data_IF_267584929770
#
_entry.id   IF_267584929770
#
_cell.length_a   1.000
_cell.length_b   1.000
_cell.length_c   1.000
_cell.angle_alpha   90.00
_cell.angle_beta   90.00
_cell.angle_gamma   90.00
#
_symmetry.space_group_name_H-M   'P 1'
#
loop_
_entity.id
_entity.type
_entity.pdbx_description
1 polymer ?
#
# COMPACT_ATOMS: atom_id res chain seq x y z
N UNK A 1 10.88 -18.83 -8.02
CA UNK A 1 11.03 -17.51 -8.62
C UNK A 1 9.38 -17.37 -9.11
N UNK A 2 8.78 -16.19 -8.98
CA UNK A 2 7.67 -15.48 -9.25
C UNK A 2 7.20 -14.75 -10.30
N UNK A 3 6.85 -15.00 -11.43
CA UNK A 3 6.40 -14.17 -12.66
C UNK A 3 5.52 -13.19 -11.88
N UNK A 4 6.16 -11.59 -11.93
CA UNK A 4 5.39 -10.71 -11.81
C UNK A 4 5.41 -10.07 -12.32
N UNK A 5 5.05 -8.38 -12.22
CA UNK A 5 5.07 -7.30 -13.42
C UNK A 5 5.19 -6.18 -12.72
N UNK A 6 5.26 -5.39 -13.49
CA UNK A 6 5.45 -3.81 -13.05
C UNK A 6 4.63 -2.80 -14.34
N UNK A 7 4.02 -1.90 -13.58
CA UNK A 7 2.67 -1.18 -14.44
C UNK A 7 3.37 0.56 -13.96
N UNK A 8 3.36 0.91 -14.83
CA UNK A 8 3.37 2.62 -14.94
C UNK A 8 2.29 3.18 -15.68
N UNK A 9 1.23 4.51 -15.18
CA UNK A 9 1.09 5.40 -15.55
C UNK A 9 1.01 7.02 -15.46
N UNK A 10 1.59 7.25 -16.25
CA UNK A 10 2.16 8.13 -16.76
C UNK A 10 0.98 9.77 -17.02
N UNK A 11 1.10 10.73 -16.38
CA UNK A 11 -0.35 11.43 -16.41
C UNK A 11 0.35 12.99 -16.50
N UNK A 12 0.81 13.55 -17.72
CA UNK A 12 1.68 15.10 -17.55
C UNK A 12 3.34 14.30 -17.09
N UNK A 13 3.57 14.82 -16.36
CA UNK A 13 5.01 14.60 -16.13
C UNK A 13 5.19 13.52 -14.92
N UNK A 14 3.81 13.19 -14.10
CA UNK A 14 3.79 12.49 -13.22
C UNK A 14 3.50 10.92 -13.27
N UNK A 15 4.38 9.59 -12.57
CA UNK A 15 4.85 8.45 -13.01
C UNK A 15 3.45 7.80 -11.59
N UNK A 16 2.33 7.20 -11.84
CA UNK A 16 1.87 6.51 -10.98
C UNK A 16 2.19 4.78 -10.95
N UNK A 17 3.01 4.51 -10.33
CA UNK A 17 3.59 3.15 -10.10
C UNK A 17 3.35 2.02 -9.12
N UNK A 18 2.84 1.13 -10.07
CA UNK A 18 2.80 -0.40 -9.12
C UNK A 18 3.40 -1.32 -9.64
N UNK A 19 3.78 -2.53 -8.70
CA UNK A 19 4.17 -3.99 -9.10
C UNK A 19 3.28 -4.36 -8.34
N UNK A 20 3.39 -6.36 -8.62
CA UNK A 20 2.87 -7.32 -8.16
C UNK A 20 3.72 -7.52 -7.00
N UNK A 21 4.34 -7.24 -6.43
CA UNK A 21 5.58 -7.87 -5.81
C UNK A 21 5.64 -6.35 -4.20
N UNK A 22 5.65 -7.22 -3.32
CA UNK A 22 5.13 -6.18 -2.08
C UNK A 22 5.99 -5.76 -0.78
N UNK A 23 5.86 -4.73 -0.42
CA UNK A 23 6.75 -3.66 0.08
C UNK A 23 7.51 -3.96 1.47
N UNK A 24 7.24 -5.14 1.92
CA UNK A 24 8.41 -5.98 3.25
C UNK A 24 7.46 -7.12 3.52
N UNK A 25 7.52 -8.08 4.66
CA UNK A 25 7.86 -6.84 5.85
C UNK A 25 9.30 -6.51 6.34
N UNK A 26 10.55 -7.27 6.24
CA UNK A 26 11.81 -7.35 6.59
C UNK A 26 12.73 -6.08 6.09
N UNK A 27 12.62 -4.78 6.64
CA UNK A 27 13.54 -3.49 6.77
C UNK A 27 14.16 -3.46 5.67
N UNK A 28 15.97 -3.60 5.91
CA UNK A 28 16.38 -3.33 4.71
C UNK A 28 16.29 -4.74 3.78
N UNK A 29 15.85 -5.84 3.73
CA UNK A 29 15.73 -6.71 2.83
C UNK A 29 14.47 -6.91 1.73
N UNK A 30 15.08 -6.65 0.77
CA UNK A 30 14.24 -7.12 -0.43
C UNK A 30 13.16 -5.60 -0.51
N UNK A 31 11.89 -6.63 -0.29
CA UNK A 31 10.86 -5.20 -0.47
C UNK A 31 10.53 -4.28 0.07
N UNK A 32 11.03 -3.95 1.04
CA UNK A 32 10.64 -2.81 1.98
C UNK A 32 12.11 -1.64 1.72
N UNK A 33 13.19 -2.27 0.76
CA UNK A 33 13.93 -1.34 -0.22
C UNK A 33 12.93 -0.79 -1.59
N UNK A 34 11.73 -1.26 -1.79
CA UNK A 34 11.18 -1.40 -3.18
C UNK A 34 10.51 -0.11 -3.15
N UNK A 35 9.73 0.53 -2.42
CA UNK A 35 9.79 1.98 -2.37
C UNK A 35 10.64 2.84 -2.15
N UNK A 36 11.00 2.95 -1.48
CA UNK A 36 12.04 3.99 -1.25
C UNK A 36 13.43 3.98 -2.70
N UNK A 37 13.40 2.66 -3.48
CA UNK A 37 14.47 2.86 -4.90
C UNK A 37 13.95 3.29 -5.50
N UNK A 38 12.26 2.94 -5.87
CA UNK A 38 11.48 3.44 -7.03
C UNK A 38 11.11 5.15 -7.04
N UNK A 39 10.90 5.50 -4.98
CA UNK A 39 10.44 6.81 -5.47
C UNK A 39 11.47 7.77 -5.54
N UNK A 40 13.30 7.57 -4.88
CA UNK A 40 14.24 8.27 -5.15
C UNK A 40 14.79 8.25 -6.50
N UNK A 41 15.04 7.19 -7.10
CA UNK A 41 15.17 6.78 -8.86
C UNK A 41 14.21 7.58 -9.98
N UNK A 42 12.98 7.64 -9.19
CA UNK A 42 12.05 7.60 -10.68
C UNK A 42 11.64 9.55 -10.38
N UNK A 43 11.65 10.15 -10.93
CA UNK A 43 11.16 11.44 -10.66
C UNK A 43 9.35 11.53 -10.88
N UNK A 44 9.39 12.48 -10.51
CA UNK A 44 7.72 13.07 -10.13
C UNK A 44 6.95 11.47 -10.05
N UNK A 45 7.37 10.54 -9.16
CA UNK A 45 6.49 9.58 -9.06
C UNK A 45 5.61 9.28 -7.67
N UNK A 46 5.23 8.63 -8.12
CA UNK A 46 3.70 7.98 -6.80
C UNK A 46 4.16 6.52 -7.30
N UNK A 47 4.18 5.61 -6.03
CA UNK A 47 4.11 4.65 -5.73
C UNK A 47 2.89 4.22 -5.30
N UNK A 48 2.30 2.96 -5.73
CA UNK A 48 0.86 2.71 -5.22
C UNK A 48 0.73 1.27 -4.84
N UNK A 49 0.56 0.96 -4.14
CA UNK A 49 0.51 -0.56 -3.23
C UNK A 49 -0.64 -1.25 -3.87
N UNK A 50 -0.51 -2.59 -4.82
CA UNK A 50 -1.57 -3.06 -5.44
C UNK A 50 -1.89 -4.32 -4.43
N UNK A 51 -2.65 -5.22 -4.45
CA UNK A 51 -3.36 -6.43 -3.87
C UNK A 51 -2.10 -7.51 -4.47
N UNK A 52 -1.53 -7.44 -3.28
CA UNK A 52 0.04 -8.76 -2.97
C UNK A 52 -0.36 -8.59 -1.49
N UNK A 53 0.14 -10.23 -0.94
CA UNK A 53 0.60 -10.49 0.28
C UNK A 53 1.73 -10.64 0.15
N UNK A 54 2.46 -11.07 1.79
CA UNK A 54 3.86 -11.05 2.03
C UNK A 54 4.77 -12.26 1.25
N UNK A 55 3.51 -13.01 0.40
CA UNK A 55 4.39 -14.35 -0.10
C UNK A 55 5.19 -13.66 -0.74
N UNK A 56 4.53 -12.59 -1.42
CA UNK A 56 4.99 -11.60 -2.54
C UNK A 56 6.70 -10.95 -2.44
N UNK A 57 7.08 -11.14 -1.19
CA UNK A 57 8.39 -10.32 -1.10
C UNK A 57 9.38 -10.48 -1.68
N UNK A 58 10.32 -9.70 -2.93
CA UNK A 58 11.22 -9.80 -3.27
C UNK A 58 12.35 -10.56 -2.26
N UNK A 59 13.28 -10.90 -2.16
CA UNK A 59 14.32 -11.77 -1.77
C UNK A 59 15.39 -10.83 -0.92
N UNK A 60 15.79 -10.35 -2.77
CA UNK A 60 17.28 -9.47 -2.24
C UNK A 60 17.45 -8.23 -2.79
N UNK A 61 18.06 -7.19 -2.36
CA UNK A 61 18.42 -6.02 -3.32
C UNK A 61 18.78 -6.15 -4.61
N UNK A 62 18.97 -7.31 -5.11
CA UNK A 62 19.26 -7.41 -6.90
C UNK A 62 18.24 -8.12 -7.41
N UNK A 63 16.81 -8.62 -6.84
CA UNK A 63 15.84 -8.79 -6.83
C UNK A 63 15.05 -7.37 -7.29
N UNK A 64 14.64 -6.22 -6.35
CA UNK A 64 13.93 -5.38 -6.31
C UNK A 64 15.01 -4.46 -7.39
N UNK A 65 16.74 -4.44 -7.62
CA UNK A 65 16.89 -3.74 -8.24
C UNK A 65 16.27 -4.14 -9.97
N UNK A 66 16.58 -4.99 -10.06
CA UNK A 66 15.85 -6.18 -11.54
C UNK A 66 14.02 -5.86 -11.60
N UNK A 67 13.81 -5.44 -10.55
CA UNK A 67 12.10 -4.72 -10.59
C UNK A 67 12.31 -3.17 -11.09
N UNK A 68 13.17 -2.66 -10.40
CA UNK A 68 12.89 -1.05 -11.08
C UNK A 68 13.96 -1.29 -12.17
N UNK A 69 14.99 -1.58 -12.54
CA UNK A 69 15.46 -1.77 -14.13
C UNK A 69 14.23 -1.84 -15.31
N UNK A 70 13.28 -2.56 -14.67
CA UNK A 70 12.49 -3.31 -15.77
C UNK A 70 10.98 -1.71 -15.76
N UNK A 71 11.24 -1.09 -14.96
CA UNK A 71 10.13 0.55 -15.36
C UNK A 71 10.63 1.14 -16.64
N UNK A 72 9.43 0.60 -17.46
CA UNK A 72 9.60 1.71 -18.23
C UNK A 72 8.17 2.72 -18.29
N UNK A 73 8.68 4.19 -18.60
CA UNK A 73 7.75 5.30 -17.91
C UNK A 73 7.56 6.24 -19.23
N UNK A 74 8.75 5.70 -20.17
CA UNK A 74 8.84 6.78 -20.98
C UNK A 74 8.43 7.03 -22.54
N UNK A 75 8.06 5.67 -22.77
CA UNK A 75 7.53 5.67 -24.20
C UNK A 75 5.99 4.80 -24.01
N UNK A 76 4.58 5.46 -23.89
CA UNK A 76 3.50 5.56 -23.69
C UNK A 76 2.67 5.54 -25.04
N UNK A 77 2.08 5.02 -25.10
CA UNK A 77 0.68 5.03 -26.63
C UNK A 77 0.02 6.42 -25.87
N UNK A 78 -0.38 7.58 -26.07
CA UNK A 78 -1.29 8.64 -25.69
C UNK A 78 -2.69 7.84 -25.77
N UNK A 79 -3.06 8.23 -24.55
CA UNK A 79 -4.36 7.34 -24.13
C UNK A 79 -5.58 8.35 -23.68
N UNK A 80 -7.13 8.14 -23.64
CA UNK A 80 -7.63 9.00 -23.37
C UNK A 80 -8.32 8.93 -22.24
N UNK A 81 -8.27 10.03 -21.03
CA UNK A 81 -9.24 9.77 -20.15
C UNK A 81 -10.71 10.15 -19.99
N UNK A 82 -11.23 9.67 -19.12
CA UNK A 82 -12.43 9.65 -19.16
C UNK A 82 -13.08 10.08 -17.53
N UNK A 83 -14.07 10.30 -17.40
CA UNK A 83 -14.54 10.89 -15.66
C UNK A 83 -14.53 9.94 -14.67
N UNK A 84 -13.72 9.95 -13.90
CA UNK A 84 -14.17 9.22 -12.76
C UNK A 84 -15.27 8.65 -12.41
N UNK A 85 -15.25 7.32 -12.17
CA UNK A 85 -16.85 6.69 -11.22
C UNK A 85 -16.32 5.97 -9.70
N UNK A 86 -17.42 6.07 -9.23
CA UNK A 86 -17.46 6.06 -7.51
C UNK A 86 -18.59 5.25 -7.24
N UNK A 87 -18.02 4.24 -6.68
CA UNK A 87 -19.83 3.43 -5.69
C UNK A 87 -19.17 3.32 -4.78
N UNK A 88 -19.84 2.90 -3.55
CA UNK A 88 -19.63 3.10 -1.92
C UNK A 88 -20.31 1.10 -1.49
N UNK A 89 -20.16 0.92 -1.09
CA UNK A 89 -20.37 -0.40 -0.17
C UNK A 89 -20.37 0.27 1.60
N UNK A 90 -20.37 -0.86 2.18
CA UNK A 90 -20.94 -0.87 3.54
C UNK A 90 -19.02 -0.73 4.20
N UNK A 91 -18.22 -1.04 3.94
CA UNK A 91 -17.15 -1.31 4.19
C UNK A 91 -15.92 -0.64 3.34
N UNK A 92 -16.43 -0.98 1.67
CA UNK A 92 -15.10 -0.20 1.06
C UNK A 92 -15.78 0.66 0.35
N UNK A 93 -14.96 1.91 -0.24
CA UNK A 93 -15.32 3.11 -1.13
C UNK A 93 -14.36 2.40 -2.39
N UNK A 94 -15.08 2.36 -3.40
CA UNK A 94 -14.31 2.27 -4.75
C UNK A 94 -14.11 3.50 -5.80
N UNK A 95 -13.03 3.89 -6.24
CA UNK A 95 -13.14 4.99 -7.14
C UNK A 95 -11.89 4.63 -7.75
N UNK A 96 -12.85 4.91 -9.71
CA UNK A 96 -12.14 3.99 -10.95
C UNK A 96 -11.94 5.81 -11.33
N UNK A 97 -10.47 5.39 -12.33
CA UNK A 97 -10.04 6.63 -13.29
C UNK A 97 -9.99 5.59 -14.40
N UNK A 98 -11.10 5.63 -15.64
CA UNK A 98 -10.73 4.75 -16.59
C UNK A 98 -10.02 6.06 -17.56
N UNK A 99 -8.73 5.17 -18.11
CA UNK A 99 -8.67 5.79 -19.45
C UNK A 99 -8.71 4.43 -20.61
N UNK A 100 -8.31 4.71 -21.93
CA UNK A 100 -8.39 4.15 -23.07
C UNK A 100 -6.89 2.76 -22.72
N UNK A 101 -7.75 1.42 -22.74
CA UNK A 101 -7.21 0.49 -22.54
C UNK A 101 -6.83 0.08 -20.90
N UNK A 102 -6.88 0.46 -20.39
CA UNK A 102 -6.81 0.31 -18.52
C UNK A 102 -7.48 1.11 -17.61
N UNK A 103 -7.52 0.61 -16.35
CA UNK A 103 -8.67 1.43 -15.47
C UNK A 103 -8.15 1.27 -14.73
N UNK A 104 -7.22 2.99 -13.55
CA UNK A 104 -7.02 2.74 -11.94
C UNK A 104 -7.74 2.55 -10.98
N UNK A 105 -7.89 2.28 -10.34
CA UNK A 105 -9.08 1.45 -9.53
C UNK A 105 -8.27 1.71 -7.85
N UNK A 106 -8.73 2.33 -7.43
CA UNK A 106 -8.70 2.14 -5.70
C UNK A 106 -9.24 1.80 -4.65
N UNK A 107 -9.13 0.92 -4.19
CA UNK A 107 -9.85 0.33 -2.88
C UNK A 107 -9.50 0.80 -1.51
N UNK A 108 -10.76 1.74 -1.02
CA UNK A 108 -10.59 2.36 0.30
C UNK A 108 -11.55 1.68 1.14
N UNK A 109 -10.67 1.46 2.62
CA UNK A 109 -11.02 0.88 3.56
C UNK A 109 -12.28 2.07 4.27
N UNK A 110 -13.86 1.91 4.66
CA UNK A 110 -14.56 2.81 5.88
C UNK A 110 -13.93 2.81 7.40
N UNK A 111 -13.68 1.58 7.94
CA UNK A 111 -13.10 1.40 9.19
C UNK A 111 -12.06 0.17 9.42
N UNK A 112 -12.10 -0.40 8.49
CA UNK A 112 -10.55 -0.71 8.07
C UNK A 112 -9.71 -1.24 6.90
N UNK A 113 -8.81 -1.52 6.40
CA UNK A 113 -8.16 -2.55 5.50
C UNK A 113 -7.00 -3.03 5.56
N UNK A 114 -6.78 -4.35 5.14
CA UNK A 114 -5.78 -4.95 5.32
C UNK A 114 -5.47 -5.31 4.25
N UNK A 115 -3.94 -6.07 4.01
CA UNK A 115 -3.62 -7.07 2.35
C UNK A 115 -5.04 -7.37 1.82
N UNK A 116 -5.30 -6.76 0.70
CA UNK A 116 -6.01 -7.31 -0.30
C UNK A 116 -5.44 -8.33 -1.48
N UNK A 117 -5.89 -9.39 -1.25
CA UNK A 117 -5.19 -10.57 -2.30
C UNK A 117 -5.44 -10.70 -3.83
N UNK A 118 -4.50 -11.08 -4.44
CA UNK A 118 -4.38 -10.69 -5.81
C UNK A 118 -4.95 -11.33 -6.75
N UNK A 119 -6.44 -12.31 -6.33
CA UNK A 119 -7.59 -12.86 -6.60
C UNK A 119 -8.41 -11.89 -7.04
N UNK A 120 -8.39 -10.48 -6.27
CA UNK A 120 -9.13 -9.23 -7.12
C UNK A 120 -8.90 -9.02 -8.60
N UNK A 121 -8.09 -9.20 -9.02
CA UNK A 121 -7.26 -9.60 -10.40
C UNK A 121 -8.08 -10.22 -11.54
N UNK A 122 -8.71 -10.96 -11.24
CA UNK A 122 -8.97 -12.05 -11.84
C UNK A 122 -10.54 -11.48 -12.19
N UNK A 123 -11.59 -11.00 -10.96
CA UNK A 123 -13.06 -10.57 -11.23
C UNK A 123 -12.90 -9.21 -11.92
N UNK A 124 -11.54 -8.24 -11.58
CA UNK A 124 -11.62 -7.25 -11.90
C UNK A 124 -11.66 -7.02 -13.41
N UNK A 125 -10.62 -7.68 -14.01
CA UNK A 125 -10.09 -7.87 -15.12
C UNK A 125 -11.06 -8.40 -15.90
N UNK A 126 -11.63 -9.40 -16.09
CA UNK A 126 -13.20 -9.75 -15.98
C UNK A 126 -14.34 -8.85 -16.66
N UNK A 127 -14.64 -8.06 -15.51
CA UNK A 127 -15.53 -6.92 -16.02
C UNK A 127 -15.25 -5.80 -16.72
N UNK A 128 -14.18 -5.35 -16.27
CA UNK A 128 -13.07 -3.86 -16.73
C UNK A 128 -12.64 -4.05 -17.63
N UNK A 129 -11.90 -5.59 -17.77
CA UNK A 129 -10.45 -5.38 -18.67
C UNK A 129 -9.34 -4.92 -17.96
N UNK A 130 -8.48 -4.79 -18.66
CA UNK A 130 -6.81 -4.29 -17.83
C UNK A 130 -6.87 -3.40 -16.49
N UNK A 131 -6.47 -3.64 -15.68
CA UNK A 131 -6.25 -2.42 -14.52
C UNK A 131 -5.56 -2.65 -13.69
N UNK A 132 -5.28 -1.26 -13.05
CA UNK A 132 -4.25 -1.07 -12.11
C UNK A 132 -5.16 -0.85 -10.76
N UNK A 133 -4.57 -1.71 -9.80
CA UNK A 133 -5.62 -1.99 -8.70
C UNK A 133 -4.94 -1.62 -7.23
N UNK A 134 -5.01 -0.78 -7.09
CA UNK A 134 -4.71 0.00 -5.53
C UNK A 134 -5.05 -0.60 -4.51
N UNK A 135 -4.39 -1.46 -3.63
CA UNK A 135 -5.50 -1.33 -2.08
C UNK A 135 -4.18 0.04 -1.58
N UNK A 136 -5.87 0.77 -0.95
CA UNK A 136 -5.11 2.39 -0.60
C UNK A 136 -4.53 1.72 0.78
N UNK A 137 -4.88 0.71 1.56
CA UNK A 137 -3.82 0.16 2.90
C UNK A 137 -4.03 1.73 4.18
N UNK A 138 -5.40 2.25 4.01
CA UNK A 138 -5.42 3.38 4.47
C UNK A 138 -6.35 3.38 6.05
N UNK A 139 -6.53 2.29 6.31
CA UNK A 139 -7.56 2.04 7.64
C UNK A 139 -7.16 1.37 8.49
N UNK A 140 -5.99 1.74 9.45
CA UNK A 140 -5.45 0.40 10.33
C UNK A 140 -6.66 -0.16 11.35
N UNK A 141 -6.97 -1.40 11.15
CA UNK A 141 -7.23 -2.05 12.53
C UNK A 141 -7.03 -3.13 13.47
N UNK A 142 -6.65 -3.03 14.43
CA UNK A 142 -5.43 -4.09 15.07
C UNK A 142 -6.53 -5.86 14.59
N UNK A 143 -5.46 -6.93 13.99
CA UNK A 143 -6.50 -8.31 13.96
C UNK A 143 -7.51 -7.50 12.97
N UNK A 144 -7.89 -7.03 11.88
CA UNK A 144 -8.70 -6.99 10.36
C UNK A 144 -8.08 -7.70 9.83
N UNK A 145 -8.44 -9.04 9.17
CA UNK A 145 -8.09 -9.18 7.63
C UNK A 145 -8.76 -9.39 6.50
N UNK A 146 -8.49 -9.13 5.36
CA UNK A 146 -9.56 -9.37 4.40
C UNK A 146 -10.52 -11.15 4.95
N UNK A 147 -11.71 -10.86 4.42
CA UNK A 147 -12.69 -12.08 4.72
C UNK A 147 -13.25 -12.40 2.92
N UNK A 148 -13.42 -13.62 2.52
CA UNK A 148 -14.46 -14.08 1.60
C UNK A 148 -15.55 -12.61 1.47
N UNK A 149 -16.39 -12.65 2.34
CA UNK A 149 -17.10 -11.42 2.43
C UNK A 149 -17.12 -10.22 1.63
N UNK A 150 -16.04 -9.46 2.42
CA UNK A 150 -15.03 -8.84 1.78
C UNK A 150 -14.91 -8.02 0.47
N UNK A 151 -14.29 -9.60 0.05
CA UNK A 151 -14.35 -9.88 -1.42
C UNK A 151 -15.69 -10.15 -2.43
N UNK A 152 -16.54 -10.75 -1.79
CA UNK A 152 -18.04 -10.58 -2.42
C UNK A 152 -18.47 -8.88 -2.15
N UNK A 153 -18.09 -7.82 -1.65
CA UNK A 153 -18.44 -6.76 -1.58
C UNK A 153 -17.83 -5.76 -2.42
N UNK A 154 -16.63 -5.94 -2.40
CA UNK A 154 -15.47 -5.46 -3.68
C UNK A 154 -15.98 -6.10 -5.64
N UNK A 155 -16.14 -6.96 -4.95
CA UNK A 155 -16.44 -7.92 -6.39
C UNK A 155 -17.81 -7.11 -6.79
N UNK A 156 -18.79 -6.63 -6.03
CA UNK A 156 -20.01 -5.99 -6.25
C UNK A 156 -19.98 -4.65 -6.34
N UNK A 157 -18.73 -4.30 -6.02
CA UNK A 157 -18.68 -2.61 -5.92
C UNK A 157 -18.16 -2.18 -7.47
N UNK A 158 -17.40 -3.37 -7.91
CA UNK A 158 -16.76 -2.85 -9.64
C UNK A 158 -17.83 -3.97 -10.43
N UNK A 159 -18.69 -4.35 -10.06
CA UNK A 159 -20.07 -4.95 -11.28
C UNK A 159 -20.75 -3.83 -11.22
N UNK A 160 -20.98 -3.26 -10.20
CA UNK A 160 -21.79 -1.57 -9.70
C UNK A 160 -21.20 -0.37 -11.31
N UNK A 161 -19.63 -0.39 -10.90
CA UNK A 161 -19.00 0.87 -11.45
C UNK A 161 -18.86 0.88 -13.24
N UNK A 162 -19.54 -0.63 -13.86
CA UNK A 162 -19.99 -0.74 -15.04
C UNK A 162 -21.46 -0.20 -15.61
N UNK A 163 -22.07 0.26 -14.55
CA UNK A 163 -23.34 0.59 -14.79
C UNK A 163 -23.39 1.99 -15.15
N UNK A 164 -22.28 2.87 -15.17
CA UNK A 164 -22.18 3.89 -14.85
C UNK A 164 -21.29 4.50 -16.48
N UNK A 165 -21.74 5.15 -17.83
CA UNK A 165 -21.48 4.99 -19.16
C UNK A 165 -20.42 6.29 -18.82
N UNK A 166 -19.23 5.77 -19.67
CA UNK A 166 -18.08 6.52 -19.81
C UNK A 166 -18.34 7.76 -20.37
N UNK A 167 -18.10 8.42 -19.70
CA UNK A 167 -17.54 10.11 -20.55
C UNK A 167 -16.70 10.73 -20.58
N UNK A 168 -16.50 11.05 -21.93
CA UNK A 168 -14.76 11.16 -22.10
C UNK A 168 -14.30 12.85 -21.24
N UNK A 169 -13.30 13.18 -20.48
CA UNK A 169 -12.92 14.01 -19.99
C UNK A 169 -12.45 15.14 -21.29
N UNK A 170 -12.68 16.06 -21.34
CA UNK A 170 -12.41 17.53 -22.46
C UNK A 170 -11.37 18.21 -22.05
N UNK A 171 -11.24 18.22 -20.62
CA UNK A 171 -10.27 19.17 -19.97
C UNK A 171 -9.46 18.12 -18.73
N UNK A 172 -8.32 17.51 -18.82
CA UNK A 172 -7.62 16.90 -17.92
C UNK A 172 -6.30 17.76 -17.15
N UNK A 173 -6.98 18.81 -16.26
CA UNK A 173 -5.68 19.29 -15.69
C UNK A 173 -4.70 18.87 -14.56
N UNK A 174 -3.83 18.60 -13.83
CA UNK A 174 -3.18 18.58 -12.78
C UNK A 174 -2.28 19.28 -11.99
N UNK A 175 -2.09 19.26 -11.02
CA UNK A 175 -0.94 19.72 -10.18
C UNK A 175 -0.12 18.56 -9.19
N UNK A 176 1.22 18.52 -8.85
CA UNK A 176 2.04 17.46 -8.35
C UNK A 176 2.93 17.84 -7.04
N UNK A 177 3.25 17.91 -6.14
CA UNK A 177 4.21 18.26 -4.65
C UNK A 177 4.31 16.99 -4.28
N UNK A 178 5.64 16.37 -4.59
CA UNK A 178 6.25 15.76 -3.60
C UNK A 178 7.56 16.11 -2.93
N UNK A 179 7.40 15.71 -1.07
CA UNK A 179 8.33 16.18 -0.22
C UNK A 179 9.15 14.86 0.22
N UNK A 180 10.16 15.01 0.68
CA UNK A 180 10.91 14.12 1.29
C UNK A 180 11.05 14.11 2.72
N UNK A 181 10.06 13.27 3.45
CA UNK A 181 10.06 13.48 5.07
C UNK A 181 10.41 11.95 6.02
N UNK A 182 11.07 12.35 6.81
CA UNK A 182 11.08 10.98 7.64
C UNK A 182 10.83 11.75 8.95
N UNK A 183 9.93 10.49 9.46
CA UNK A 183 8.87 10.93 10.93
C UNK A 183 9.28 9.65 11.76
N UNK A 184 8.31 9.40 12.65
CA UNK A 184 8.29 7.86 13.23
C UNK A 184 7.85 6.44 12.19
N UNK A 185 6.62 7.30 11.77
CA UNK A 185 6.03 6.24 11.22
C UNK A 185 6.20 6.45 9.36
N UNK A 186 6.42 7.38 9.20
CA UNK A 186 6.45 8.00 7.42
C UNK A 186 8.16 7.64 7.10
N UNK A 187 8.17 6.62 5.91
CA UNK A 187 9.75 5.78 5.73
C UNK A 187 10.41 6.36 4.81
N UNK A 188 9.73 7.91 4.12
CA UNK A 188 11.30 8.66 3.49
C UNK A 188 10.30 10.08 2.58
N UNK A 189 8.99 9.50 2.02
CA UNK A 189 8.16 10.48 1.05
C UNK A 189 6.78 10.19 1.33
N UNK A 190 6.33 11.48 0.97
CA UNK A 190 4.92 11.67 0.82
C UNK A 190 4.88 12.79 -0.40
N UNK A 191 3.50 12.46 -0.95
CA UNK A 191 3.81 13.07 -2.92
C UNK A 191 1.94 13.17 -2.80
N UNK A 192 1.72 14.07 -3.36
CA UNK A 192 -0.09 14.59 -3.50
C UNK A 192 -0.01 15.01 -5.09
N UNK A 193 -0.74 14.12 -5.96
CA UNK A 193 -1.54 14.44 -7.04
C UNK A 193 -2.67 15.21 -7.15
N UNK A 194 -2.77 16.07 -7.75
CA UNK A 194 -4.32 17.06 -8.18
C UNK A 194 -4.28 16.74 -9.11
N UNK A 195 -5.28 16.30 -9.39
CA UNK A 195 -6.42 16.25 -10.79
C UNK A 195 -7.78 16.68 -11.10
N UNK A 196 -7.95 17.69 -11.86
CA UNK A 196 -9.51 18.26 -12.19
C UNK A 196 -9.58 17.68 -13.97
N UNK A 197 -11.27 16.96 -13.57
CA UNK A 197 -11.71 16.24 -14.36
C UNK A 197 -12.69 17.56 -14.52
N UNK A 198 -12.51 18.04 -15.92
CA UNK A 198 -13.66 19.36 -15.87
C UNK A 198 -14.19 20.21 -14.81
N UNK A 199 -14.09 20.65 -13.38
CA UNK A 199 -14.40 20.89 -12.55
C UNK A 199 -14.21 20.02 -11.42
N UNK A 200 -14.41 19.05 -11.59
CA UNK A 200 -14.27 17.77 -10.40
C UNK A 200 -13.02 17.54 -10.00
N UNK A 201 -12.70 17.90 -8.69
CA UNK A 201 -11.18 17.66 -8.47
C UNK A 201 -11.00 16.73 -7.20
N UNK A 202 -9.77 16.14 -7.67
CA UNK A 202 -9.57 15.01 -6.64
C UNK A 202 -8.17 14.97 -6.29
N UNK A 203 -7.79 14.77 -4.93
CA UNK A 203 -6.59 15.10 -4.18
C UNK A 203 -6.42 13.62 -3.73
N UNK A 204 -5.02 13.02 -5.06
CA UNK A 204 -4.85 11.64 -4.55
C UNK A 204 -3.08 11.83 -3.94
N UNK A 205 -3.23 11.67 -2.13
CA UNK A 205 -1.95 11.73 -1.42
C UNK A 205 -1.78 10.11 -0.90
N UNK A 206 -0.49 9.95 -1.45
CA UNK A 206 0.69 9.04 -0.68
C UNK A 206 1.02 9.29 0.24
N UNK A 207 1.14 8.27 0.53
CA UNK A 207 2.28 8.12 2.38
C UNK A 207 2.83 7.31 2.45
N UNK A 208 4.51 7.12 2.18
CA UNK A 208 5.30 6.34 2.42
C UNK A 208 4.90 5.75 3.70
N UNK A 209 4.62 4.57 4.21
CA UNK A 209 4.09 3.69 5.51
C UNK A 209 3.65 3.03 5.28
N UNK A 210 3.56 1.71 6.10
CA UNK A 210 2.71 0.70 6.02
C UNK A 210 1.23 1.12 6.29
N UNK A 211 0.25 1.15 7.20
CA UNK A 211 -0.75 1.58 7.00
C UNK A 211 -1.06 3.08 7.47
N UNK A 212 -2.59 3.33 7.49
CA UNK A 212 -2.74 5.09 7.85
C UNK A 212 -3.72 4.52 8.93
N UNK A 213 -3.68 5.49 9.60
CA UNK A 213 -4.64 5.63 11.44
C UNK A 213 -6.10 5.95 10.73
N UNK A 214 -6.72 5.37 10.96
CA UNK A 214 -8.23 5.78 10.86
C UNK A 214 -8.84 6.83 10.83
N UNK A 215 -8.25 7.26 11.93
CA UNK A 215 -9.46 8.86 12.33
C UNK A 215 -8.56 9.69 11.62
N UNK A 216 -7.48 9.36 11.62
CA UNK A 216 -6.47 10.81 10.82
C UNK A 216 -7.02 10.81 8.69
N UNK A 217 -6.91 9.84 8.50
CA UNK A 217 -7.70 9.38 7.09
C UNK A 217 -8.73 9.97 7.12
N UNK A 218 -9.95 9.97 8.09
CA UNK A 218 -10.93 10.74 7.63
C UNK A 218 -10.79 12.23 8.31
N UNK A 219 -9.96 12.73 9.24
CA UNK A 219 -9.29 13.69 9.30
C UNK A 219 -9.17 14.26 7.50
N UNK A 220 -8.10 13.80 6.74
CA UNK A 220 -7.74 13.92 5.23
C UNK A 220 -9.15 14.39 4.64
N UNK A 221 -9.46 13.49 4.78
CA UNK A 221 -10.67 13.52 3.51
C UNK A 221 -11.92 14.34 4.09
N UNK A 222 -12.01 14.90 5.26
CA UNK A 222 -12.51 16.28 5.85
C UNK A 222 -11.80 17.20 4.85
N UNK A 223 -10.81 17.79 5.50
CA UNK A 223 -10.03 18.69 4.99
C UNK A 223 -10.24 18.89 3.35
N UNK A 224 -9.87 17.65 2.76
CA UNK A 224 -10.26 17.47 1.01
C UNK A 224 -11.14 17.80 0.94
N UNK A 225 -12.77 17.48 1.50
CA UNK A 225 -13.72 18.47 1.14
C UNK A 225 -13.88 19.51 1.53
N UNK A 226 -13.65 20.15 2.04
CA UNK A 226 -13.45 21.40 2.94
C UNK A 226 -13.29 22.37 1.64
N UNK A 227 -12.17 21.94 0.80
CA UNK A 227 -11.29 22.67 0.07
C UNK A 227 -11.89 22.24 -1.40
N UNK A 228 -13.08 21.48 -1.67
CA UNK A 228 -13.95 21.06 -2.57
C UNK A 228 -12.94 19.98 -3.94
N UNK A 229 -12.29 18.66 -3.03
CA UNK A 229 -11.79 17.99 -3.15
C UNK A 229 -12.09 16.85 -3.10
N UNK A 230 -12.50 16.01 -3.78
CA UNK A 230 -12.77 14.49 -3.53
C UNK A 230 -10.93 13.35 -2.99
N UNK A 231 -10.92 13.80 -1.74
CA UNK A 231 -9.99 12.95 -1.38
C UNK A 231 -9.59 11.23 -0.98
N UNK A 232 -8.34 10.76 -2.28
CA UNK A 232 -7.95 9.72 -2.25
C UNK A 232 -6.57 9.75 -1.19
N UNK A 233 -6.69 8.75 -0.08
CA UNK A 233 -6.12 8.46 0.91
C UNK A 233 -4.94 7.40 0.35
N UNK A 234 -3.73 7.17 0.04
CA UNK A 234 -2.96 5.85 -0.09
C UNK A 234 -1.74 5.70 0.37
N UNK A 235 -1.60 4.47 1.44
CA UNK A 235 -0.22 3.86 1.81
C UNK A 235 0.48 3.19 0.73
N UNK A 236 2.02 3.07 0.97
CA UNK A 236 2.65 2.78 0.07
C UNK A 236 2.81 1.21 0.49
N UNK A 237 2.31 0.39 1.91
CA UNK A 237 2.34 -0.43 2.49
C UNK A 237 3.86 -0.48 2.78
N UNK A 238 4.81 0.56 2.99
CA UNK A 238 6.29 -0.10 3.31
C UNK A 238 6.12 -0.57 4.90
N UNK A 239 7.15 -1.17 4.92
CA UNK A 239 7.48 -2.23 6.40
C UNK A 239 8.46 -1.43 6.90
N UNK A 240 9.08 -0.10 6.26
CA UNK A 240 10.87 0.03 7.17
C UNK A 240 10.62 0.07 8.55
N UNK A 241 9.66 0.92 8.99
CA UNK A 241 9.37 1.13 10.45
C UNK A 241 8.21 1.00 10.57
N UNK A 242 8.09 -0.47 10.69
CA UNK A 242 6.74 -1.24 11.07
C UNK A 242 7.73 -2.24 12.17
N UNK A 243 7.12 -2.67 13.24
CA UNK A 243 7.01 -3.34 14.34
C UNK A 243 8.48 -3.79 14.54
N UNK A 244 9.23 -2.23 14.08
CA UNK A 244 10.62 -2.84 14.84
C UNK A 244 11.23 -3.42 15.69
N UNK A 245 10.28 -3.25 17.16
CA UNK A 245 10.58 -4.07 18.30
C UNK A 245 9.41 -4.66 19.23
N UNK A 246 8.92 -5.32 19.20
CA UNK A 246 7.84 -6.12 20.42
C UNK A 246 7.51 -4.77 21.36
N UNK A 247 8.43 -4.05 22.12
CA UNK A 247 7.94 -3.10 22.66
C UNK A 247 7.54 -2.06 22.31
N UNK A 248 7.50 -1.42 20.71
CA UNK A 248 7.07 -0.14 20.34
C UNK A 248 5.68 -0.79 19.34
N UNK A 249 5.40 -1.81 19.22
CA UNK A 249 4.18 -2.03 18.62
C UNK A 249 3.94 -2.21 17.32
N UNK A 250 2.38 -2.16 16.47
CA UNK A 250 2.45 -1.09 15.41
C UNK A 250 1.85 0.44 15.44
N UNK A 251 2.34 1.31 14.56
CA UNK A 251 1.79 1.88 14.62
C UNK A 251 1.53 2.65 12.95
N UNK A 252 0.39 3.04 12.54
CA UNK A 252 0.30 3.44 11.18
C UNK A 252 0.81 5.23 11.11
N UNK A 253 0.70 5.72 9.70
CA UNK A 253 1.15 6.99 9.59
C UNK A 253 -0.01 7.57 10.15
N UNK A 254 0.02 9.03 11.14
CA UNK A 254 -0.70 10.17 11.90
C UNK A 254 -1.02 9.27 12.62
N UNK A 255 -0.57 8.27 13.31
CA UNK A 255 -0.83 7.89 14.97
C UNK A 255 -0.11 8.67 15.90
N UNK A 256 0.87 9.55 15.42
CA UNK A 256 1.63 10.53 16.17
C UNK A 256 1.38 11.60 15.77
N UNK A 257 0.82 13.07 16.78
CA UNK A 257 0.70 14.16 16.49
C UNK A 257 1.61 14.98 15.58
N UNK A 258 2.86 15.02 15.91
CA UNK A 258 3.72 16.14 15.28
C UNK A 258 4.23 15.12 13.65
N UNK A 259 4.07 13.85 13.05
CA UNK A 259 3.62 13.71 12.28
C UNK A 259 2.36 14.37 11.43
N UNK A 260 1.50 14.15 12.01
CA UNK A 260 -0.03 14.71 11.14
C UNK A 260 0.54 16.07 10.75
N UNK A 261 1.12 17.00 11.87
CA UNK A 261 1.54 18.55 11.59
C UNK A 261 2.01 18.79 10.47
N UNK A 262 3.20 17.85 10.24
CA UNK A 262 4.09 17.61 9.05
C UNK A 262 3.09 17.40 7.71
N UNK A 263 2.31 16.70 7.72
CA UNK A 263 1.47 15.96 6.51
C UNK A 263 0.64 16.94 6.10
N UNK A 264 -0.26 18.01 7.09
CA UNK A 264 -1.09 18.89 7.22
C UNK A 264 -0.22 20.16 6.63
N UNK A 265 0.36 20.37 7.05
CA UNK A 265 1.58 21.77 6.18
C UNK A 265 2.28 21.10 4.82
N UNK A 266 1.71 20.36 4.98
CA UNK A 266 2.26 19.76 3.36
C UNK A 266 0.93 19.45 2.44
N UNK A 267 0.28 19.24 2.88
CA UNK A 267 -1.18 19.52 2.04
C UNK A 267 -1.34 21.06 1.51
N UNK A 268 -1.48 21.49 3.03
CA UNK A 268 -1.76 22.70 2.62
C UNK A 268 -1.28 23.54 1.55
N UNK A 269 0.26 23.91 1.98
CA UNK A 269 0.98 23.57 0.75
C UNK A 269 0.63 23.58 -1.03
N UNK A 270 0.44 21.97 -0.71
CA UNK A 270 0.19 21.49 -2.42
C UNK A 270 -1.08 21.65 -2.71
N UNK A 271 -2.56 22.27 -1.69
CA UNK A 271 -3.44 22.58 -2.68
C UNK A 271 -3.06 24.09 -2.98
N UNK A 272 -2.51 24.46 -3.04
CA UNK A 272 -2.27 26.26 -3.89
C UNK A 272 -1.64 26.34 -4.79
N UNK A 273 -0.81 24.68 -5.43
CA UNK A 273 0.15 24.59 -6.30
C UNK A 273 -1.25 24.75 -7.92
N UNK A 274 -0.47 25.37 -8.95
CA UNK A 274 -1.06 25.63 -10.14
C UNK A 274 -1.47 24.69 -10.58
N UNK A 275 -2.49 24.10 -11.15
CA UNK A 275 -2.86 23.21 -12.12
C UNK A 275 -2.24 23.44 -13.92
N UNK A 276 -2.02 22.74 -14.41
CA UNK A 276 -1.63 22.64 -15.67
C UNK A 276 -2.13 21.36 -16.33
N UNK A 277 -2.44 22.07 -17.72
CA UNK A 277 -3.17 20.87 -18.42
C UNK A 277 -2.00 19.76 -18.62
N UNK A 278 -2.70 18.34 -18.56
CA UNK A 278 -2.60 17.62 -19.12
C UNK A 278 -1.97 17.31 -20.90
N UNK A 279 -0.77 17.59 -21.07
CA UNK A 279 -0.38 17.38 -22.65
C UNK A 279 -0.23 15.48 -23.06
N UNK A 280 0.41 14.62 -22.36
CA UNK A 280 -0.04 13.25 -22.38
C UNK A 280 -0.71 12.24 -21.10
N UNK A 281 -1.06 11.64 -21.61
CA UNK A 281 -1.45 10.27 -20.74
C UNK A 281 -1.10 9.10 -21.60
N UNK A 282 -0.04 8.25 -20.44
CA UNK A 282 0.72 7.07 -21.05
C UNK A 282 0.73 5.73 -19.98
N UNK A 283 0.22 4.55 -20.55
CA UNK A 283 0.37 3.19 -19.60
C UNK A 283 1.39 2.40 -19.88
N UNK A 284 1.97 1.78 -19.55
CA UNK A 284 2.97 0.35 -19.56
C UNK A 284 2.66 -0.46 -18.60
N UNK A 285 3.00 -1.92 -18.89
CA UNK A 285 2.92 -2.90 -18.55
C UNK A 285 4.69 -4.10 -18.98
N UNK A 286 5.31 -4.12 -18.15
CA UNK A 286 6.54 -4.71 -18.00
C UNK A 286 6.24 -6.50 -17.45
N UNK A 287 6.60 -7.15 -18.27
CA UNK A 287 6.73 -8.40 -16.81
C UNK A 287 8.07 -8.67 -16.54
N UNK A 288 8.08 -9.19 -15.17
CA UNK A 288 9.67 -9.17 -14.29
C UNK A 288 9.70 -10.71 -13.61
N UNK A 289 10.57 -11.09 -13.60
CA UNK A 289 10.33 -12.35 -13.27
C UNK A 289 11.91 -12.60 -11.96
N UNK A 290 11.16 -12.46 -10.51
CA UNK A 290 12.41 -12.48 -9.32
C UNK A 290 12.41 -13.29 -8.41
N UNK A 291 13.17 -13.76 -7.22
CA UNK A 291 12.35 -14.29 -5.99
C UNK A 291 11.83 -13.77 -4.95
N UNK A 292 10.98 -14.81 -4.77
CA UNK A 292 9.98 -13.99 -3.81
C UNK A 292 10.16 -15.12 -2.68
N UNK A 293 10.07 -14.60 -1.18
CA UNK A 293 9.84 -15.65 0.08
C UNK A 293 8.90 -17.25 -0.42
N UNK A 294 7.87 -16.47 -1.31
CA UNK A 294 6.43 -17.68 -1.78
C UNK A 294 6.20 -18.39 0.43
N UNK A 295 5.02 -19.09 0.00
CA UNK A 295 3.96 -19.36 0.65
C UNK A 295 4.58 -20.54 1.89
N UNK A 296 5.57 -21.19 1.36
CA UNK A 296 6.44 -21.92 2.46
C UNK A 296 7.22 -21.16 3.78
N UNK A 297 8.04 -19.96 2.95
CA UNK A 297 8.81 -19.32 4.37
C UNK A 297 7.71 -19.11 5.55
N UNK A 298 6.72 -18.11 5.52
CA UNK A 298 5.91 -18.30 6.59
C UNK A 298 5.71 -19.59 7.27
N UNK A 299 5.56 -20.61 6.91
CA UNK A 299 5.35 -21.89 7.24
C UNK A 299 6.33 -22.32 7.89
N UNK A 300 7.07 -22.51 7.36
CA UNK A 300 8.33 -22.81 7.83
C UNK A 300 9.05 -21.77 9.43
N UNK A 301 8.85 -20.62 8.98
CA UNK A 301 9.21 -20.04 10.36
C UNK A 301 8.03 -20.29 11.22
N UNK A 302 6.95 -20.13 11.19
CA UNK A 302 5.74 -20.21 12.77
C UNK A 302 6.38 -21.24 13.22
N UNK A 303 6.52 -22.51 12.22
CA UNK A 303 6.84 -23.93 12.47
C UNK A 303 8.28 -24.15 13.70
N UNK A 304 9.11 -22.98 13.40
CA UNK A 304 10.36 -22.69 13.99
C UNK A 304 10.44 -22.37 15.17
N UNK A 305 9.04 -21.51 15.09
CA UNK A 305 8.65 -20.41 16.22
C UNK A 305 8.06 -21.72 17.64
N UNK A 306 7.37 -22.18 17.05
CA UNK A 306 6.30 -23.38 17.43
C UNK A 306 7.44 -24.17 18.58
N UNK A 307 8.70 -24.97 17.64
CA UNK A 307 9.76 -25.85 17.83
C UNK A 307 10.39 -24.91 19.32
N UNK A 308 10.93 -23.89 18.79
CA UNK A 308 12.05 -23.01 19.69
C UNK A 308 10.92 -22.72 20.93
N UNK A 309 9.73 -22.15 21.05
CA UNK A 309 8.85 -22.46 22.21
C UNK A 309 8.67 -23.43 22.37
N UNK A 310 8.18 -24.36 22.20
CA UNK A 310 8.32 -25.92 23.03
C UNK A 310 9.38 -26.47 23.63
N UNK A 311 10.80 -25.82 23.17
CA UNK A 311 11.90 -26.46 23.75
C UNK A 311 12.23 -25.33 24.59
N UNK A 312 11.78 -24.24 24.95
CA UNK A 312 12.02 -23.16 25.98
C UNK A 312 11.55 -23.58 27.08
N UNK A 313 9.72 -24.30 26.69
CA UNK A 313 8.94 -24.45 27.88
C UNK A 313 9.08 -25.90 28.74
N UNK A 314 10.08 -26.72 27.99
CA UNK A 314 10.75 -28.20 28.43
C UNK A 314 11.88 -27.37 29.41
N UNK A 315 12.32 -26.41 29.21
CA UNK A 315 13.84 -25.96 29.70
C UNK A 315 13.15 -24.97 30.54
N UNK A 316 11.96 -24.51 31.07
CA UNK A 316 11.53 -24.17 32.15
C UNK A 316 11.24 -24.82 33.09
N UNK A 317 10.62 -25.84 32.98
CA UNK A 317 10.29 -27.07 33.37
C UNK A 317 10.94 -27.69 34.24
N UNK A 318 12.63 -27.83 33.05
CA UNK A 318 13.62 -28.28 34.01
C UNK A 318 13.87 -28.01 34.96
N UNK A 319 14.61 -26.56 34.86
CA UNK A 319 15.00 -25.70 35.56
C UNK A 319 14.03 -25.58 37.29
N UNK A 320 12.83 -25.47 36.99
CA UNK A 320 11.59 -25.59 38.20
C UNK A 320 12.14 -27.00 38.70
N UNK A 321 12.20 -27.95 38.19
CA UNK A 321 12.17 -28.91 38.44
C UNK A 321 13.41 -29.71 39.16
N UNK A 322 14.32 -29.12 38.64
CA UNK A 322 15.91 -28.92 39.18
C UNK A 322 15.91 -28.02 40.75
N UNK A 323 15.43 -27.13 40.07
CA UNK A 323 14.92 -26.05 41.63
C UNK A 323 14.56 -26.90 43.03
N UNK A 324 13.33 -27.22 42.72
CA UNK A 324 12.52 -28.34 43.50
C UNK A 324 13.28 -29.34 44.29
N UNK A 325 14.10 -30.24 43.45
CA UNK A 325 15.05 -31.14 43.77
C UNK A 325 16.54 -30.65 44.22
N UNK A 326 16.85 -29.44 43.87
CA UNK A 326 17.84 -29.19 45.20
C UNK A 326 16.88 -28.91 46.17
N UNK A 327 16.35 -27.75 46.34
CA UNK A 327 15.83 -27.63 47.71
C UNK A 327 15.31 -28.51 48.48
N UNK A 328 14.78 -29.55 48.01
CA UNK A 328 14.28 -31.32 48.82
C UNK A 328 15.98 -31.54 49.31
N UNK A 329 16.84 -32.18 48.51
CA UNK A 329 18.48 -32.44 48.96
C UNK A 329 18.79 -31.58 50.05
N UNK A 330 18.58 -30.02 49.53
CA UNK A 330 19.10 -29.37 51.02
C UNK A 330 18.47 -29.35 52.36
N UNK A 331 17.23 -29.36 51.97
CA UNK A 331 16.10 -29.38 53.46
C UNK A 331 16.30 -30.84 54.12
N UNK A 332 16.61 -32.10 53.30
CA UNK A 332 17.00 -32.88 53.73
C UNK A 332 18.62 -33.68 54.56
N UNK A 333 19.38 -32.60 54.31
CA UNK A 333 20.34 -32.35 54.90
C UNK A 333 20.72 -31.52 55.75
N UNK A 334 19.56 -30.49 55.88
CA UNK A 334 19.72 -29.68 57.02
C UNK A 334 18.56 -30.36 57.99
N UNK A 335 17.92 -31.87 58.34
CA UNK A 335 17.84 -31.90 58.61
C UNK A 335 18.49 -33.10 59.87
#
# INVERSE_FOLDING_TARGET
>A
NKKGWVRCLKIGNVKLITTSFHPGPLRNIGGAMLVGKILDVVENSIYLHSPAKHDSNPTSATDVEKIVETLDCEFLKRIASYKPVETEGEKFSLKIFPFDGVKLLFISGKEAIDDIPEGVYSFAEDILGECMIIDCHNCHKPNYEITPEDLVEIRGLVERATKHGLKQTNNLRYSFSKRKIETANTCGHIAMLLLDYDGEKYALLMLDGNNVDCSFKNELESFFAENGYKGIIASTDNHAKTAISPKVGYMPVGSDRAEREIILDFIENSIQTEFKEVDEIGYSKREVEVRVMGNDFFKYIEKAFQEIGEKAMYLFFAVIFLQLAVSILFGTIMM
#
